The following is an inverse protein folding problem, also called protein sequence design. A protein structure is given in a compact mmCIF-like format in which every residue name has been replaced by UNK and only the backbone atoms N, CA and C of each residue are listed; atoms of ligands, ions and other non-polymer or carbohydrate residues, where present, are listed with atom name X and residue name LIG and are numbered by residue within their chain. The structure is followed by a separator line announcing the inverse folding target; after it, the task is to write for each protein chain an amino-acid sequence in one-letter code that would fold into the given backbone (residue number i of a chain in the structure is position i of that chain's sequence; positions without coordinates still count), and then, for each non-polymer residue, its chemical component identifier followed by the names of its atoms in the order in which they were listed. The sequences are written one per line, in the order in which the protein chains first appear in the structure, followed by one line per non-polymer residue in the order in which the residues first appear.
data_IF_264540994431
#
_entry.id   IF_264540994431
#
_cell.length_a   1.000
_cell.length_b   1.000
_cell.length_c   1.000
_cell.angle_alpha   90.00
_cell.angle_beta   90.00
_cell.angle_gamma   90.00
#
_symmetry.space_group_name_H-M   'P 1'
#
loop_
_entity.id
_entity.type
_entity.pdbx_description
1 polymer ?
#
# COMPACT_ATOMS: atom_id res chain seq x y z
N UNK A 1 -6.77 -1.08 -22.99
CA UNK A 1 -7.44 -2.52 -23.08
C UNK A 1 -8.36 -3.12 -22.38
N UNK A 2 -8.80 -4.15 -22.45
CA UNK A 2 -10.22 -4.73 -21.76
C UNK A 2 -9.59 -5.98 -21.02
N UNK A 3 -10.19 -5.59 -19.45
CA UNK A 3 -9.79 -6.61 -18.57
C UNK A 3 -11.24 -7.34 -17.76
N UNK A 4 -10.93 -8.74 -18.70
CA UNK A 4 -12.79 -9.21 -17.81
C UNK A 4 -12.67 -9.78 -16.29
N UNK A 5 -13.18 -9.70 -15.63
CA UNK A 5 -13.10 -9.55 -14.26
C UNK A 5 -13.75 -10.95 -14.38
N UNK A 6 -13.43 -12.02 -12.95
CA UNK A 6 -13.74 -13.17 -12.54
C UNK A 6 -14.98 -12.97 -11.97
N UNK A 7 -15.33 -14.16 -11.99
CA UNK A 7 -16.91 -15.07 -11.53
C UNK A 7 -16.85 -15.04 -9.88
N UNK A 8 -17.47 -14.53 -8.95
CA UNK A 8 -17.84 -14.65 -7.32
C UNK A 8 -17.43 -16.05 -7.36
N UNK A 9 -16.32 -16.05 -5.83
CA UNK A 9 -16.07 -17.04 -5.33
C UNK A 9 -14.82 -17.25 -6.06
N UNK A 10 -14.01 -16.98 -6.97
CA UNK A 10 -12.74 -17.76 -7.89
C UNK A 10 -11.59 -17.69 -7.22
N UNK A 11 -11.74 -17.33 -5.55
CA UNK A 11 -9.94 -17.52 -4.68
C UNK A 11 -10.55 -19.13 -4.05
N UNK A 12 -11.46 -19.73 -4.12
CA UNK A 12 -11.63 -21.30 -3.60
C UNK A 12 -11.10 -22.25 -5.19
N UNK A 13 -11.27 -21.94 -6.22
CA UNK A 13 -10.80 -22.63 -7.49
C UNK A 13 -9.52 -22.68 -7.49
N UNK A 14 -8.64 -24.20 -7.09
CA UNK A 14 -7.83 -24.47 -7.25
C UNK A 14 -7.11 -24.84 -8.64
N UNK A 15 -8.07 -25.02 -9.76
CA UNK A 15 -7.91 -24.68 -11.38
C UNK A 15 -7.32 -24.24 -11.82
N UNK A 16 -7.80 -22.96 -11.02
CA UNK A 16 -7.08 -21.54 -11.74
C UNK A 16 -5.38 -21.58 -11.06
N UNK A 17 -4.95 -22.11 -10.05
CA UNK A 17 -3.57 -22.38 -9.84
C UNK A 17 -2.91 -23.30 -11.04
N UNK A 18 -3.39 -24.18 -11.49
CA UNK A 18 -2.79 -25.23 -12.43
C UNK A 18 -2.88 -24.54 -13.91
N UNK A 19 -3.77 -23.95 -14.05
CA UNK A 19 -4.03 -23.12 -15.44
C UNK A 19 -3.06 -21.95 -15.40
N UNK A 20 -3.29 -21.18 -14.26
CA UNK A 20 -2.21 -20.33 -14.33
C UNK A 20 -0.54 -20.77 -14.62
N UNK A 21 -0.53 -21.74 -14.17
CA UNK A 21 1.21 -22.42 -14.36
C UNK A 21 1.05 -22.66 -15.42
N UNK A 22 0.50 -23.49 -15.98
CA UNK A 22 0.29 -23.81 -17.50
C UNK A 22 0.26 -23.34 -18.74
N UNK A 23 -0.27 -21.81 -18.33
CA UNK A 23 -0.54 -20.87 -19.55
C UNK A 23 -2.24 -20.87 -20.40
N UNK A 24 -2.50 -21.56 -19.73
CA UNK A 24 -3.97 -21.66 -20.22
C UNK A 24 -5.11 -20.77 -19.31
N UNK A 25 -4.83 -19.63 -18.43
CA UNK A 25 -5.70 -19.09 -18.17
C UNK A 25 -6.01 -17.85 -19.28
N UNK A 26 -7.20 -17.98 -20.00
CA UNK A 26 -7.82 -16.88 -20.68
C UNK A 26 -8.98 -16.42 -20.81
N UNK A 27 -9.17 -15.43 -21.56
CA UNK A 27 -10.74 -14.87 -21.33
C UNK A 27 -11.71 -15.31 -21.62
N UNK A 28 -11.95 -16.58 -22.07
CA UNK A 28 -12.33 -17.53 -22.67
C UNK A 28 -13.21 -18.80 -21.87
N UNK A 29 -12.57 -18.50 -20.45
CA UNK A 29 -12.79 -19.67 -19.26
C UNK A 29 -13.53 -19.71 -18.49
N UNK A 30 -14.66 -20.41 -18.05
CA UNK A 30 -15.68 -20.11 -16.98
C UNK A 30 -15.65 -19.63 -15.85
N UNK A 31 -14.09 -18.95 -15.67
CA UNK A 31 -13.84 -18.46 -14.45
C UNK A 31 -13.74 -16.90 -13.98
N UNK A 32 -14.20 -16.12 -15.82
CA UNK A 32 -14.17 -15.12 -15.95
C UNK A 32 -16.12 -14.95 -16.10
N UNK A 33 -16.40 -13.51 -15.85
CA UNK A 33 -18.27 -13.09 -15.66
C UNK A 33 -17.89 -12.15 -17.29
N UNK A 34 -19.42 -11.54 -17.46
CA UNK A 34 -19.48 -10.86 -18.41
C UNK A 34 -18.78 -9.12 -18.12
N UNK A 35 -18.84 -9.32 -16.90
CA UNK A 35 -18.45 -7.84 -16.41
C UNK A 35 -16.66 -7.32 -16.93
N UNK A 36 -16.25 -6.05 -17.61
CA UNK A 36 -15.02 -5.83 -17.77
C UNK A 36 -14.85 -4.45 -17.41
N UNK A 37 -13.66 -4.39 -17.45
CA UNK A 37 -12.86 -2.79 -17.02
C UNK A 37 -12.26 -2.84 -18.50
N UNK A 38 -12.09 -1.22 -19.02
CA UNK A 38 -11.08 -0.88 -19.29
C UNK A 38 -9.98 -0.04 -19.26
N UNK A 39 -9.01 0.01 -19.36
CA UNK A 39 -7.34 0.76 -18.44
C UNK A 39 -6.81 0.64 -19.66
N UNK A 40 -5.91 1.73 -19.69
CA UNK A 40 -4.58 1.81 -21.15
C UNK A 40 -3.97 0.74 -20.61
N UNK A 41 -2.76 0.25 -21.39
CA UNK A 41 -1.55 -0.35 -21.16
C UNK A 41 -0.40 -0.15 -20.32
N UNK A 42 -0.48 -0.93 -19.18
CA UNK A 42 0.52 -0.44 -18.17
C UNK A 42 1.70 -1.58 -18.06
N UNK A 43 2.77 -1.03 -18.34
CA UNK A 43 3.90 -1.61 -18.31
C UNK A 43 4.11 -2.53 -17.06
N UNK A 44 5.05 -3.40 -17.41
CA UNK A 44 5.70 -3.91 -16.15
C UNK A 44 6.07 -4.00 -14.89
N UNK A 45 5.39 -4.02 -13.65
CA UNK A 45 6.01 -3.33 -12.16
C UNK A 45 5.69 -4.69 -11.31
N UNK A 46 6.96 -3.80 -10.17
CA UNK A 46 7.02 -4.86 -9.29
C UNK A 46 5.77 -4.59 -8.07
N UNK A 47 5.01 -5.71 -8.34
CA UNK A 47 3.64 -6.50 -7.83
C UNK A 47 3.88 -7.17 -6.37
N UNK A 48 5.32 -7.53 -5.68
CA UNK A 48 5.50 -7.73 -4.43
C UNK A 48 6.34 -7.81 -4.00
N UNK A 49 6.89 -7.34 -2.68
CA UNK A 49 7.91 -6.64 -2.45
C UNK A 49 8.37 -6.56 -0.80
N UNK A 50 8.25 -7.83 -0.69
CA UNK A 50 8.71 -8.80 0.76
C UNK A 50 9.95 -8.31 1.33
N UNK A 51 11.09 -8.51 -0.35
CA UNK A 51 11.60 -8.72 0.28
C UNK A 51 12.67 -7.30 -0.85
N UNK A 52 11.58 -6.64 -1.19
CA UNK A 52 12.58 -5.45 -2.28
C UNK A 52 13.28 -4.15 -2.35
N UNK A 53 13.90 -3.92 -3.00
CA UNK A 53 14.70 -2.78 -2.85
C UNK A 53 13.76 -1.13 -2.57
N UNK A 54 14.36 -0.37 -2.31
CA UNK A 54 13.39 0.94 -2.28
C UNK A 54 13.25 1.65 -4.12
N UNK A 55 14.21 1.42 -4.77
CA UNK A 55 14.08 1.25 -6.25
C UNK A 55 12.87 1.18 -6.48
N UNK A 56 12.59 -0.56 -6.87
CA UNK A 56 11.11 -1.15 -6.61
C UNK A 56 10.02 -0.99 -6.32
N UNK A 57 9.87 -0.24 -5.30
CA UNK A 57 8.47 0.41 -4.46
C UNK A 57 8.49 1.52 -5.58
N UNK A 58 9.63 2.75 -5.50
CA UNK A 58 9.31 3.71 -6.43
C UNK A 58 9.18 3.39 -7.92
N UNK A 59 9.54 2.43 -8.12
CA UNK A 59 9.40 2.36 -9.68
C UNK A 59 7.65 1.94 -9.76
N UNK A 60 7.30 1.05 -8.76
CA UNK A 60 6.04 0.52 -9.07
C UNK A 60 4.89 1.51 -8.65
N UNK A 61 5.23 2.66 -7.69
CA UNK A 61 4.39 3.62 -7.23
C UNK A 61 4.60 4.64 -8.75
N UNK A 62 5.61 4.74 -9.50
CA UNK A 62 5.74 5.79 -10.56
C UNK A 62 4.80 5.19 -11.57
N UNK A 63 4.73 3.38 -12.16
CA UNK A 63 4.29 3.37 -13.20
C UNK A 63 2.70 3.12 -12.50
N UNK A 64 1.98 2.78 -11.88
CA UNK A 64 0.72 3.19 -11.37
C UNK A 64 0.54 4.43 -11.24
N UNK A 65 1.10 5.59 -10.41
CA UNK A 65 0.94 6.83 -10.82
C UNK A 65 0.68 7.76 -12.65
N UNK A 66 1.19 6.74 -13.55
CA UNK A 66 0.99 7.33 -14.67
C UNK A 66 0.23 6.82 -15.27
N UNK A 67 -0.14 5.52 -14.79
CA UNK A 67 -1.69 4.37 -15.83
C UNK A 67 -2.27 4.53 -14.91
N UNK A 68 -2.41 4.27 -13.49
CA UNK A 68 -3.47 3.99 -13.10
C UNK A 68 -4.38 5.00 -12.17
N UNK A 69 -3.76 5.68 -11.53
CA UNK A 69 -4.91 6.48 -10.74
C UNK A 69 -5.45 7.76 -11.49
N UNK A 70 -5.64 7.67 -13.10
CA UNK A 70 -6.63 8.32 -13.53
C UNK A 70 -7.84 7.70 -14.02
N UNK A 71 -7.60 6.63 -13.48
CA UNK A 71 -8.64 5.57 -14.03
C UNK A 71 -9.65 5.41 -12.61
N UNK A 72 -10.84 5.22 -13.36
CA UNK A 72 -12.12 5.69 -11.92
C UNK A 72 -11.55 4.83 -10.60
N UNK A 73 -11.88 4.98 -9.27
CA UNK A 73 -11.26 4.59 -8.22
C UNK A 73 -11.93 3.18 -7.83
N UNK A 74 -13.52 3.05 -8.40
CA UNK A 74 -13.68 1.89 -8.45
C UNK A 74 -12.89 0.33 -9.05
N UNK A 75 -12.01 1.27 -9.90
CA UNK A 75 -11.18 0.26 -10.91
C UNK A 75 -9.81 -0.05 -10.01
N UNK A 76 -8.84 0.77 -10.16
CA UNK A 76 -7.66 0.67 -9.43
C UNK A 76 -7.84 0.16 -8.04
N UNK A 77 -8.82 0.77 -6.97
CA UNK A 77 -9.08 0.19 -5.41
C UNK A 77 -10.01 -1.43 -5.57
N UNK A 78 -10.21 -2.06 -6.80
CA UNK A 78 -10.89 -3.54 -7.02
C UNK A 78 -9.67 -4.25 -6.99
N UNK A 79 -9.85 -5.38 -5.93
CA UNK A 79 -9.12 -6.68 -5.37
C UNK A 79 -9.67 -7.71 -6.92
N UNK A 80 -10.94 -7.74 -7.32
CA UNK A 80 -11.19 -8.76 -8.22
C UNK A 80 -10.59 -7.78 -10.05
N UNK A 81 -10.34 -6.91 -9.81
CA UNK A 81 -9.98 -6.33 -10.82
C UNK A 81 -8.50 -6.41 -10.98
N UNK A 82 -7.76 -6.40 -10.17
CA UNK A 82 -6.16 -6.85 -10.07
C UNK A 82 -5.93 -8.28 -9.65
N UNK A 83 -7.13 -9.15 -9.24
CA UNK A 83 -6.59 -10.32 -9.61
C UNK A 83 -7.03 -10.90 -11.09
N UNK A 84 -7.40 -10.58 -11.80
CA UNK A 84 -8.19 -10.34 -12.83
C UNK A 84 -6.92 -10.44 -13.87
N UNK A 85 -6.61 -9.24 -13.71
CA UNK A 85 -5.52 -8.89 -14.41
C UNK A 85 -4.37 -8.97 -14.48
N UNK A 86 -3.45 -9.65 -13.03
CA UNK A 86 -2.45 -9.88 -12.74
C UNK A 86 -2.48 -11.72 -13.39
N UNK A 87 -3.62 -12.58 -13.36
CA UNK A 87 -3.80 -13.78 -13.96
C UNK A 87 -3.37 -13.75 -15.27
N UNK A 88 -4.14 -12.86 -16.29
CA UNK A 88 -3.80 -13.11 -17.60
C UNK A 88 -2.52 -11.72 -18.44
N UNK A 89 -2.68 -11.07 -18.15
CA UNK A 89 -1.97 -9.85 -18.46
C UNK A 89 -0.28 -9.60 -17.69
N UNK A 90 -0.60 -10.03 -16.82
CA UNK A 90 0.70 -10.29 -16.31
C UNK A 90 1.36 -11.33 -15.28
N UNK A 91 0.84 -12.37 -16.53
CA UNK A 91 1.56 -13.80 -15.84
C UNK A 91 3.11 -14.32 -16.19
N UNK A 92 3.38 -13.91 -17.51
CA UNK A 92 4.81 -14.08 -17.74
C UNK A 92 5.74 -13.34 -16.84
N UNK A 93 5.43 -12.15 -16.70
CA UNK A 93 5.93 -11.17 -15.71
C UNK A 93 6.51 -11.93 -14.64
N UNK A 94 5.33 -12.02 -13.75
CA UNK A 94 4.57 -12.80 -12.51
C UNK A 94 5.97 -14.07 -12.34
N UNK A 95 5.49 -15.04 -13.53
CA UNK A 95 6.58 -16.34 -13.45
C UNK A 95 8.09 -16.19 -13.80
N UNK A 96 8.46 -14.89 -13.87
CA UNK A 96 9.94 -14.54 -14.33
C UNK A 96 10.10 -14.03 -13.29
N UNK A 97 9.68 -12.84 -12.62
CA UNK A 97 9.89 -12.08 -11.66
C UNK A 97 9.93 -12.83 -10.38
N UNK A 98 8.94 -13.71 -10.18
CA UNK A 98 8.63 -14.36 -8.86
C UNK A 98 8.55 -15.90 -8.56
N UNK A 99 9.34 -16.78 -9.25
CA UNK A 99 9.12 -17.95 -9.55
C UNK A 99 8.54 -18.69 -8.53
N UNK A 100 8.71 -18.66 -7.03
CA UNK A 100 8.28 -18.93 -5.78
C UNK A 100 6.91 -19.38 -5.72
N UNK A 101 5.78 -18.45 -7.38
CA UNK A 101 4.82 -19.26 -7.25
C UNK A 101 4.49 -20.30 -7.77
N UNK A 102 5.74 -20.86 -8.25
CA UNK A 102 5.32 -22.41 -9.11
C UNK A 102 5.93 -23.31 -7.84
N UNK A 103 6.25 -22.94 -6.51
CA UNK A 103 6.35 -23.77 -5.48
C UNK A 103 5.12 -23.99 -4.60
N UNK A 104 4.15 -23.48 -4.33
CA UNK A 104 2.85 -23.86 -3.99
C UNK A 104 1.87 -23.00 -4.45
N UNK A 105 0.77 -23.35 -3.93
CA UNK A 105 -0.92 -22.31 -4.14
C UNK A 105 -0.88 -21.73 -3.17
N UNK A 106 -0.18 -21.81 -2.01
CA UNK A 106 -0.21 -20.51 -1.13
C UNK A 106 0.93 -20.07 -1.70
N UNK A 107 2.17 -19.80 -2.31
CA UNK A 107 3.04 -18.56 -2.22
C UNK A 107 2.03 -18.03 -4.07
N UNK A 108 1.70 -18.90 -4.72
CA UNK A 108 0.64 -17.89 -5.98
C UNK A 108 -0.46 -17.19 -5.58
N UNK A 109 -1.17 -17.59 -4.22
CA UNK A 109 -2.20 -16.90 -3.73
C UNK A 109 -1.75 -15.47 -2.49
N UNK A 110 -0.50 -15.57 -2.07
CA UNK A 110 0.27 -14.69 -1.47
C UNK A 110 0.33 -13.47 -2.43
N UNK A 111 0.76 -13.71 -4.17
CA UNK A 111 1.19 -13.15 -4.88
C UNK A 111 0.37 -12.82 -6.15
N UNK A 112 -0.24 -12.94 -6.37
CA UNK A 112 -1.46 -12.89 -6.98
C UNK A 112 -2.61 -12.68 -7.26
N UNK A 113 -3.08 -13.75 -6.09
CA UNK A 113 -4.58 -13.59 -5.43
C UNK A 113 -4.30 -13.09 -3.93
N UNK A 114 -3.69 -12.26 -3.70
CA UNK A 114 -3.45 -11.91 -1.96
C UNK A 114 -4.69 -10.81 -2.09
N UNK A 115 -5.30 -10.99 -1.10
CA UNK A 115 -6.42 -10.19 -1.21
C UNK A 115 -6.18 -8.50 -0.37
N UNK A 116 -6.98 -7.75 -1.70
CA UNK A 116 -6.29 -6.61 -1.66
C UNK A 116 -6.93 -5.63 -0.42
N UNK A 117 -6.17 -5.59 0.52
CA UNK A 117 -6.52 -4.65 1.34
C UNK A 117 -4.62 -4.04 2.06
N UNK A 118 -4.99 -3.20 3.25
CA UNK A 118 -3.54 -2.76 3.61
C UNK A 118 -2.49 -3.91 3.47
N UNK A 119 -2.36 -4.74 3.79
CA UNK A 119 -1.29 -5.80 3.39
C UNK A 119 -0.85 -6.16 1.94
N UNK A 120 -1.41 -5.62 1.08
CA UNK A 120 -1.36 -6.02 -0.20
C UNK A 120 -0.25 -4.36 -0.75
N UNK A 121 0.83 -5.55 -1.47
CA UNK A 121 1.85 -3.78 -2.12
C UNK A 121 1.24 -3.15 -3.22
N UNK A 122 0.10 -3.67 -3.70
CA UNK A 122 -0.45 -2.78 -5.08
C UNK A 122 -1.15 -1.85 -4.24
N UNK A 123 -1.97 -2.32 -3.40
CA UNK A 123 -2.52 -1.60 -2.38
C UNK A 123 -1.76 -0.31 -2.22
N UNK A 124 -0.99 -0.66 -1.48
CA UNK A 124 0.31 0.18 -0.38
C UNK A 124 0.48 1.32 -1.96
N UNK A 125 1.28 0.39 -3.02
CA UNK A 125 1.83 1.40 -3.99
C UNK A 125 0.89 2.41 -4.59
N UNK A 126 -0.36 2.35 -4.61
CA UNK A 126 -1.45 2.85 -5.40
C UNK A 126 -2.29 3.71 -4.43
N UNK A 127 -2.14 3.85 -3.16
CA UNK A 127 -2.40 4.69 -2.29
C UNK A 127 -0.87 5.99 -1.93
N UNK A 128 0.23 5.62 -2.18
CA UNK A 128 1.37 5.87 -2.57
C UNK A 128 0.99 7.19 -3.67
N UNK A 129 0.71 6.67 -4.92
CA UNK A 129 0.77 7.19 -5.85
C UNK A 129 -0.68 8.34 -5.90
N UNK A 130 -1.81 8.04 -5.44
CA UNK A 130 -2.70 9.22 -4.82
C UNK A 130 -2.72 10.00 -4.23
N UNK A 131 -1.60 10.02 -2.81
CA UNK A 131 -1.19 10.62 -2.30
C UNK A 131 -0.02 11.26 -2.72
N UNK A 132 0.98 10.88 -3.52
CA UNK A 132 2.02 12.21 -4.22
C UNK A 132 1.05 12.71 -5.29
N UNK A 133 0.43 11.78 -6.09
CA UNK A 133 -0.57 12.82 -7.24
C UNK A 133 -1.37 14.15 -6.77
N UNK A 134 -1.88 14.12 -5.51
CA UNK A 134 -3.03 14.44 -4.87
C UNK A 134 -2.32 16.08 -4.28
N UNK A 135 -1.18 15.91 -3.24
CA UNK A 135 0.27 16.92 -2.89
C UNK A 135 0.30 17.82 -4.22
N UNK A 136 0.76 17.37 -5.16
CA UNK A 136 0.83 18.36 -6.29
C UNK A 136 2.38 18.89 -6.80
N UNK A 137 3.06 17.68 -5.69
CA UNK A 137 4.41 18.41 -6.00
C UNK A 137 4.78 18.61 -7.29
N UNK A 138 5.87 20.03 -6.83
CA UNK A 138 6.75 20.15 -8.14
C UNK A 138 7.49 19.85 -8.92
N UNK A 139 8.24 18.72 -9.32
CA UNK A 139 8.98 17.60 -9.78
C UNK A 139 9.05 16.30 -9.32
N UNK A 140 9.67 15.41 -10.33
CA UNK A 140 9.41 14.08 -9.94
C UNK A 140 10.98 13.60 -8.88
N UNK A 141 11.70 14.61 -8.91
CA UNK A 141 12.16 14.54 -7.50
C UNK A 141 11.86 14.59 -5.85
N UNK A 142 11.04 15.41 -6.00
CA UNK A 142 10.10 15.34 -4.74
C UNK A 142 9.17 14.08 -4.31
N UNK A 143 8.72 13.71 -5.66
CA UNK A 143 7.74 12.62 -5.55
C UNK A 143 8.32 11.50 -5.30
N UNK A 144 9.56 11.03 -5.84
CA UNK A 144 10.61 9.80 -5.50
C UNK A 144 11.15 10.27 -3.82
N UNK A 145 11.39 11.48 -3.75
CA UNK A 145 11.71 11.67 -2.21
C UNK A 145 10.52 11.02 -1.40
N UNK A 146 9.52 11.42 -1.08
CA UNK A 146 8.18 11.30 -0.48
C UNK A 146 7.84 9.46 -0.48
N UNK A 147 7.94 8.77 -1.78
CA UNK A 147 8.39 7.51 -2.02
C UNK A 147 8.80 7.03 -1.51
N UNK A 148 10.12 7.17 -0.94
CA UNK A 148 11.36 6.78 -0.36
C UNK A 148 10.97 7.19 0.93
N UNK A 149 10.58 8.13 1.25
CA UNK A 149 10.02 8.27 3.15
C UNK A 149 9.24 7.52 3.48
N UNK A 150 8.11 7.06 2.52
CA UNK A 150 6.39 6.10 2.31
C UNK A 150 7.61 4.54 2.71
N UNK A 151 8.50 4.39 1.85
CA UNK A 151 8.98 2.81 1.94
C UNK A 151 9.80 2.84 2.78
N UNK A 152 10.86 3.76 3.37
CA UNK A 152 11.85 3.18 4.91
C UNK A 152 10.40 3.72 5.65
N UNK A 153 9.46 4.23 6.53
CA UNK A 153 8.49 3.94 7.37
C UNK A 153 7.50 3.22 6.91
N UNK A 154 7.87 2.15 6.07
CA UNK A 154 6.66 0.96 5.78
C UNK A 154 5.58 0.69 6.95
N UNK A 155 6.22 0.84 7.89
CA UNK A 155 5.34 -0.48 9.26
C UNK A 155 3.96 0.98 9.83
N UNK A 156 4.94 1.87 9.57
CA UNK A 156 3.68 3.23 9.88
C UNK A 156 3.01 3.31 8.73
N UNK A 157 3.15 3.55 7.92
CA UNK A 157 2.44 3.49 6.55
C UNK A 157 1.13 2.84 6.44
N UNK A 158 1.69 1.05 6.67
CA UNK A 158 1.05 0.21 6.79
C UNK A 158 -0.32 0.24 7.90
N UNK A 159 0.41 1.04 8.90
CA UNK A 159 -0.90 1.46 10.49
C UNK A 159 -1.84 2.28 9.85
N UNK A 160 -1.27 2.88 9.08
CA UNK A 160 -1.84 4.72 8.73
C UNK A 160 -3.20 4.07 7.94
N UNK A 161 -2.69 3.54 6.70
CA UNK A 161 -3.21 2.76 5.50
C UNK A 161 -4.18 1.36 6.01
N UNK A 162 -4.24 1.15 7.17
CA UNK A 162 -4.93 0.09 8.35
C UNK A 162 -6.54 0.64 8.06
N UNK A 163 -5.97 1.66 9.02
CA UNK A 163 -7.92 2.32 9.20
C UNK A 163 -8.00 3.23 8.38
N UNK A 164 -9.40 3.06 7.75
CA UNK A 164 -9.87 4.03 6.55
C UNK A 164 -9.62 5.69 7.35
N UNK A 165 -9.55 6.00 8.82
CA UNK A 165 -9.90 7.00 9.07
C UNK A 165 -8.93 8.18 9.03
N UNK A 166 -7.33 7.23 8.78
CA UNK A 166 -6.17 8.23 8.64
C UNK A 166 -5.95 8.17 7.30
N UNK A 167 -6.67 7.49 6.11
CA UNK A 167 -6.39 7.61 4.87
C UNK A 167 -6.25 9.28 4.11
N UNK A 168 -6.06 9.89 4.27
CA UNK A 168 -6.44 11.72 3.97
C UNK A 168 -4.68 11.89 3.35
N UNK A 169 -4.75 12.20 1.59
CA UNK A 169 -3.50 12.58 1.41
C UNK A 169 -2.79 13.44 2.22
N UNK A 170 -3.24 14.82 2.37
CA UNK A 170 -2.41 15.64 3.27
C UNK A 170 -2.29 15.53 4.93
N UNK A 171 -2.89 14.85 5.05
CA UNK A 171 -2.56 14.26 6.13
C UNK A 171 -1.06 13.33 6.35
N UNK A 172 -1.05 12.59 5.35
CA UNK A 172 -0.19 11.82 5.54
C UNK A 172 1.40 11.92 4.94
N UNK A 173 1.19 13.25 4.06
CA UNK A 173 2.13 14.14 3.45
C UNK A 173 2.82 14.93 4.68
N UNK A 174 2.04 15.45 5.48
CA UNK A 174 2.47 16.67 6.68
C UNK A 174 3.08 15.52 7.11
N UNK A 175 2.32 14.53 7.96
CA UNK A 175 2.81 13.71 9.30
C UNK A 175 4.20 12.99 8.67
N UNK A 176 4.63 12.85 7.50
CA UNK A 176 5.53 12.07 7.37
C UNK A 176 6.84 13.21 6.89
N UNK A 177 6.30 14.02 6.39
CA UNK A 177 7.48 15.53 5.63
C UNK A 177 7.70 15.94 7.69
N UNK A 178 6.91 16.13 8.48
CA UNK A 178 7.46 16.13 9.69
C UNK A 178 8.36 15.63 10.63
N UNK A 179 7.82 14.08 10.32
CA UNK A 179 8.93 12.78 11.04
C UNK A 179 10.25 12.90 10.12
N UNK A 180 10.48 13.23 8.95
CA UNK A 180 11.78 13.29 8.09
C UNK A 180 12.44 14.54 8.70
N UNK A 181 11.46 15.53 9.05
CA UNK A 181 12.47 16.98 9.29
C UNK A 181 13.29 16.88 10.92
N UNK A 182 12.29 16.37 11.38
CA UNK A 182 13.02 16.39 12.76
C UNK A 182 13.61 14.67 13.28
N UNK A 183 14.04 14.47 11.73
CA UNK A 183 14.78 12.69 12.91
C UNK A 183 13.74 12.10 12.99
N UNK A 184 12.48 11.83 13.08
CA UNK A 184 11.81 10.78 13.75
C UNK A 184 11.79 9.19 13.72
N UNK A 185 12.02 8.78 12.62
CA UNK A 185 11.86 7.53 11.61
C UNK A 185 12.41 6.42 12.36
N UNK A 186 13.21 6.61 13.12
CA UNK A 186 14.08 5.64 14.29
C UNK A 186 13.25 5.45 15.36
N UNK A 187 12.93 6.64 15.53
CA UNK A 187 11.83 6.75 16.97
C UNK A 187 10.82 5.76 16.53
N UNK A 188 9.80 6.41 16.00
CA UNK A 188 8.06 6.25 15.27
C UNK A 188 8.41 4.00 15.23
N UNK A 189 9.20 3.63 14.42
CA UNK A 189 9.69 2.40 14.99
C UNK A 189 9.88 1.75 16.18
N UNK A 190 10.58 2.19 17.08
CA UNK A 190 11.13 1.37 18.46
C UNK A 190 9.97 0.80 19.10
N UNK A 191 10.10 -0.13 19.80
CA UNK A 191 9.18 -0.93 20.51
C UNK A 191 9.11 -0.14 21.89
N UNK A 192 8.07 -0.10 22.80
CA UNK A 192 7.54 0.64 24.15
C UNK A 192 8.05 -0.49 24.69
N UNK A 193 9.20 -0.89 25.54
CA UNK A 193 9.32 -2.23 26.43
C UNK A 193 9.22 -1.82 27.70
N UNK A 194 8.97 -0.27 28.28
CA UNK A 194 9.07 -0.36 29.62
C UNK A 194 7.90 -0.09 30.55
N UNK A 195 6.10 0.38 29.13
CA UNK A 195 5.22 -0.18 29.84
C UNK A 195 4.12 -1.30 29.62
N UNK A 196 4.45 -1.91 30.68
CA UNK A 196 3.69 -3.65 30.71
C UNK A 196 1.78 -3.36 31.19
N UNK A 197 1.64 -2.27 30.61
CA UNK A 197 0.11 -1.84 30.75
C UNK A 197 -0.25 -1.83 29.32
N UNK A 198 0.54 -1.77 28.26
CA UNK A 198 1.02 -1.67 26.77
C UNK A 198 0.79 -3.13 26.14
N UNK A 199 0.45 -3.40 24.88
CA UNK A 199 0.54 -4.39 24.52
C UNK A 199 2.20 -5.16 24.04
N UNK A 200 2.13 -6.49 24.13
CA UNK A 200 3.79 -6.71 23.76
C UNK A 200 4.52 -6.10 22.27
N UNK A 201 3.51 -5.81 21.25
CA UNK A 201 4.29 -5.20 20.11
C UNK A 201 3.75 -3.36 19.60
N UNK A 202 3.22 -2.82 21.43
CA UNK A 202 3.41 -1.44 20.66
C UNK A 202 4.56 -0.77 20.59
N UNK A 203 4.20 0.37 19.54
CA UNK A 203 5.28 0.96 18.85
C UNK A 203 5.30 2.97 19.19
N UNK A 204 5.90 3.29 19.34
CA UNK A 204 5.80 4.72 19.58
C UNK A 204 5.06 5.51 18.36
N UNK A 205 5.46 5.20 17.14
CA UNK A 205 4.27 6.08 16.26
C UNK A 205 2.91 5.35 16.02
N UNK A 206 2.63 4.48 16.93
CA UNK A 206 1.22 3.54 16.12
C UNK A 206 0.78 4.33 17.69
N UNK A 207 0.87 4.30 18.73
CA UNK A 207 0.59 4.92 19.96
C UNK A 207 0.40 6.71 19.60
N UNK A 208 1.87 7.60 18.56
CA UNK A 208 1.53 8.34 18.28
C UNK A 208 0.04 9.15 17.46
N UNK A 209 0.10 7.97 16.19
CA UNK A 209 -1.57 8.13 15.91
C UNK A 209 -2.11 7.38 16.17
N UNK A 210 -2.39 6.81 17.22
CA UNK A 210 -3.84 6.94 18.33
C UNK A 210 -4.03 7.59 19.40
N UNK A 211 -3.11 8.73 20.32
CA UNK A 211 -3.63 9.84 20.66
C UNK A 211 -3.76 11.22 19.47
N UNK A 212 -2.84 11.24 18.58
CA UNK A 212 -3.68 11.93 17.57
C UNK A 212 -5.48 12.14 17.53
N UNK A 213 -5.43 10.82 16.82
CA UNK A 213 -7.01 10.45 16.42
C UNK A 213 -8.06 10.60 17.32
N UNK A 214 -7.16 10.48 19.04
CA UNK A 214 -8.13 11.27 20.18
C UNK A 214 -8.32 12.56 20.33
N UNK A 215 -7.23 13.23 20.03
CA UNK A 215 -7.23 14.96 20.75
C UNK A 215 -7.27 15.57 19.81
N UNK A 216 -6.86 15.19 18.68
CA UNK A 216 -7.64 16.17 17.11
C UNK A 216 -8.29 15.21 16.08
N UNK A 217 -9.55 14.61 15.59
CA UNK A 217 -10.24 13.92 14.79
C UNK A 217 -9.33 13.84 13.36
N UNK A 218 -8.95 12.90 13.58
CA UNK A 218 -7.47 12.85 11.93
C UNK A 218 -8.98 13.58 10.60
N UNK A 219 -9.92 13.36 10.63
CA UNK A 219 -10.51 14.03 9.83
C UNK A 219 -10.37 15.63 9.75
N UNK A 220 -10.02 16.09 11.00
CA UNK A 220 -9.97 17.87 11.03
C UNK A 220 -7.86 17.93 10.83
N UNK A 221 -7.16 16.87 10.49
CA UNK A 221 -5.99 16.79 10.75
C UNK A 221 -5.22 17.54 9.22
N UNK A 222 -6.54 17.69 8.32
CA UNK A 222 -5.77 18.36 7.08
C UNK A 222 -5.58 19.80 7.56
N UNK A 223 -7.14 20.81 8.22
CA UNK A 223 -6.67 21.58 8.62
C UNK A 223 -5.72 22.10 9.82
N UNK A 224 -4.66 20.91 10.32
CA UNK A 224 -3.73 21.41 10.98
C UNK A 224 -2.41 22.19 10.37
N UNK A 225 -2.27 23.26 10.63
CA UNK A 225 -0.59 23.59 9.98
C UNK A 225 0.82 22.63 10.82
N UNK A 226 1.34 22.68 9.27
CA UNK A 226 2.55 21.72 9.36
C UNK A 226 3.61 21.49 11.57
N UNK A 227 3.56 22.90 11.54
CA UNK A 227 4.02 23.14 13.00
C UNK A 227 3.23 23.07 14.09
N UNK A 228 1.91 22.97 13.84
CA UNK A 228 1.09 22.37 14.75
C UNK A 228 1.07 21.10 14.96
N UNK A 229 0.97 19.88 13.75
CA UNK A 229 0.85 18.70 13.38
C UNK A 229 2.08 18.12 14.63
N UNK A 230 3.05 19.04 14.13
CA UNK A 230 4.33 18.90 15.20
C UNK A 230 4.59 18.51 16.48
N UNK A 231 3.59 19.84 17.43
CA UNK A 231 3.48 19.90 18.31
C UNK A 231 2.69 18.71 19.16
N UNK A 232 1.73 18.39 18.52
CA UNK A 232 0.88 17.23 18.90
C UNK A 232 2.03 15.76 18.61
N UNK A 233 2.47 15.51 17.73
CA UNK A 233 3.25 14.52 17.69
C UNK A 233 4.37 14.47 18.74
N UNK A 234 4.69 15.72 19.50
CA UNK A 234 5.48 15.69 20.48
C UNK A 234 5.05 15.39 21.64
N UNK A 235 4.35 15.81 21.94
CA UNK A 235 2.72 16.05 23.22
C UNK A 235 2.46 14.12 22.93
N UNK A 236 1.94 13.88 22.07
CA UNK A 236 2.15 12.56 22.24
C UNK A 236 2.83 11.66 22.55
N UNK A 237 4.31 11.99 22.12
CA UNK A 237 5.46 11.32 22.18
C UNK A 237 5.96 10.99 23.57
N UNK A 238 5.68 11.91 24.26
CA UNK A 238 6.10 12.73 25.49
C UNK A 238 5.05 11.40 26.70
N UNK A 239 4.00 11.53 26.25
CA UNK A 239 2.95 10.36 27.12
C UNK A 239 3.85 9.06 26.94
N UNK A 240 4.49 8.59 26.08
CA UNK A 240 5.60 7.32 26.13
C UNK A 240 6.27 6.86 26.33
N UNK A 241 7.38 8.41 26.29
CA UNK A 241 8.33 8.32 26.96
C UNK A 241 8.09 8.05 28.39
N UNK A 242 10.08 7.56 28.70
CA UNK A 242 10.48 7.24 30.25
C UNK A 242 10.80 8.76 30.73
N UNK A 243 10.11 8.91 31.81
CA UNK A 243 9.86 10.05 32.86
C UNK A 243 11.63 10.34 33.07
N UNK A 244 12.47 11.09 32.86
CA UNK A 244 13.90 11.74 33.22
C UNK A 244 13.76 11.57 34.48
#
# INVERSE_FOLDING_TARGET
MEINLLNEGYKNNEDIYNDFLNGTINYDKDYFSKEYKIIDTVPDFPIYLANAHVNEFIEAVNILKLHMIYTDRDIHLNGKFWHSYLLVEKRDYIIEKYPQVKNSIKNFNNIVLKKFDWENYIYKCILAAEYIRDEGLYNNIEEEKYAELLYENLDLFNYIIKYPIFRNSEFVMKFFSVIKDENLSSKMKEKIKHRNDLGKDERYGRRVLFELNKNYPIIMSPFLEKEELKNEIYKALRLYEKSS
#
